data_IF_329265768759
#
_entry.id   IF_329265768759
#
_cell.length_a   1.000
_cell.length_b   1.000
_cell.length_c   1.000
_cell.angle_alpha   90.00
_cell.angle_beta   90.00
_cell.angle_gamma   90.00
#
_symmetry.space_group_name_H-M   'P 1'
#
loop_
_entity.id
_entity.type
_entity.pdbx_description
1 polymer ?
#
# COMPACT_ATOMS: atom_id res chain seq x y z
N UNK A 1 -17.75 -10.57 7.85
CA UNK A 1 -17.10 -10.87 7.38
C UNK A 1 -17.06 -12.63 7.54
N UNK A 2 -16.97 -13.01 6.05
CA UNK A 2 -16.51 -14.78 6.26
C UNK A 2 -15.72 -15.05 6.66
N UNK A 3 -15.04 -16.21 7.13
CA UNK A 3 -13.89 -16.93 7.56
C UNK A 3 -13.46 -16.98 6.35
N UNK A 4 -13.65 -17.13 5.04
CA UNK A 4 -12.80 -17.50 3.42
C UNK A 4 -12.27 -16.10 3.25
N UNK A 5 -13.02 -14.98 3.08
CA UNK A 5 -12.68 -13.62 3.33
C UNK A 5 -11.81 -13.23 4.47
N UNK A 6 -11.75 -13.69 5.49
CA UNK A 6 -10.73 -12.86 6.66
C UNK A 6 -9.81 -13.77 5.69
N UNK A 7 -9.57 -14.99 5.45
CA UNK A 7 -8.22 -15.65 5.00
C UNK A 7 -8.10 -15.32 3.37
N UNK A 8 -8.17 -14.84 2.52
CA UNK A 8 -8.33 -14.34 1.90
C UNK A 8 -7.40 -12.78 2.08
N UNK A 9 -8.13 -11.70 2.49
CA UNK A 9 -7.67 -10.66 3.01
C UNK A 9 -6.23 -11.35 3.84
N UNK A 10 -6.31 -12.45 4.68
CA UNK A 10 -4.74 -12.26 5.44
C UNK A 10 -3.43 -12.81 4.46
N UNK A 11 -3.83 -13.53 3.45
CA UNK A 11 -3.02 -13.94 2.23
C UNK A 11 -2.59 -12.51 1.74
N UNK A 12 -3.59 -12.08 0.96
CA UNK A 12 -3.10 -10.55 0.38
C UNK A 12 -2.50 -9.44 1.12
N UNK A 13 -2.55 -8.90 2.41
CA UNK A 13 -1.91 -8.65 3.39
C UNK A 13 -0.48 -9.03 3.63
N UNK A 14 -0.32 -10.45 3.61
CA UNK A 14 0.84 -10.97 3.60
C UNK A 14 1.96 -10.59 2.35
N UNK A 15 1.22 -10.45 1.13
CA UNK A 15 1.71 -10.13 0.01
C UNK A 15 1.89 -8.61 -0.45
N UNK A 16 1.50 -7.82 0.03
CA UNK A 16 0.92 -6.43 -0.72
C UNK A 16 0.63 -5.56 0.63
N UNK A 17 0.87 -6.29 1.78
CA UNK A 17 1.07 -5.00 3.25
C UNK A 17 2.01 -4.94 3.48
N UNK A 18 1.75 -4.05 4.40
CA UNK A 18 3.70 -3.34 4.87
C UNK A 18 2.92 -3.41 6.29
N UNK A 19 3.64 -4.27 7.03
CA UNK A 19 3.15 -3.76 8.87
C UNK A 19 3.87 -2.19 9.44
N UNK A 20 3.16 -2.03 9.83
CA UNK A 20 3.21 -0.50 10.58
C UNK A 20 4.42 -0.71 11.82
N UNK A 21 5.71 0.06 12.14
CA UNK A 21 6.57 0.00 12.73
C UNK A 21 7.29 0.97 12.66
N UNK A 22 7.86 1.48 14.29
CA UNK A 22 8.79 2.91 14.05
C UNK A 22 9.77 2.73 13.41
N UNK A 23 10.41 2.12 12.51
CA UNK A 23 11.05 2.60 11.42
C UNK A 23 10.91 2.94 10.17
N UNK A 24 12.03 3.60 9.51
CA UNK A 24 11.74 4.48 8.44
C UNK A 24 11.72 3.15 7.38
N UNK A 25 10.76 3.08 6.53
CA UNK A 25 11.04 1.92 5.44
C UNK A 25 11.81 2.33 4.01
N UNK A 26 12.48 1.52 3.57
CA UNK A 26 13.01 1.71 2.12
C UNK A 26 12.47 1.42 1.11
N UNK A 27 12.05 2.02 0.12
CA UNK A 27 11.36 1.92 -0.93
C UNK A 27 11.40 0.48 -1.52
N UNK A 28 12.89 0.85 -2.02
CA UNK A 28 13.79 0.37 -2.77
C UNK A 28 14.07 -1.02 -2.71
N UNK A 29 14.20 -1.36 -1.22
CA UNK A 29 13.84 -3.03 -1.09
C UNK A 29 12.63 -3.17 -0.90
N UNK A 30 12.00 -2.80 -0.73
CA UNK A 30 10.25 -3.23 -0.32
C UNK A 30 9.83 -3.55 -2.01
N UNK A 31 10.24 -2.92 -2.73
CA UNK A 31 9.66 -3.07 -4.20
C UNK A 31 11.06 -3.98 -5.01
N UNK A 32 11.82 -4.55 -4.40
CA UNK A 32 13.02 -4.92 -5.23
C UNK A 32 13.55 -4.09 -6.40
N UNK A 33 13.61 -2.56 -6.51
CA UNK A 33 13.74 -1.82 -7.61
C UNK A 33 13.73 -0.48 -7.38
N UNK A 34 14.65 0.28 -8.23
CA UNK A 34 14.29 1.81 -7.83
C UNK A 34 13.09 2.35 -8.50
N UNK A 35 12.94 3.61 -8.19
CA UNK A 35 11.79 4.28 -8.83
C UNK A 35 11.44 5.52 -8.02
N UNK A 36 10.10 5.96 -8.54
CA UNK A 36 9.49 7.18 -8.08
C UNK A 36 9.17 6.70 -6.63
N UNK A 37 9.44 7.53 -5.57
CA UNK A 37 8.71 6.26 -4.20
C UNK A 37 7.51 8.14 -3.96
N UNK A 38 6.04 7.32 -4.32
CA UNK A 38 5.00 8.00 -4.08
C UNK A 38 4.14 7.29 -2.88
N UNK A 39 3.64 8.26 -2.20
CA UNK A 39 2.79 7.84 -1.22
C UNK A 39 1.24 8.51 -1.36
N UNK A 40 0.38 7.79 -1.43
CA UNK A 40 -0.83 7.85 -1.64
C UNK A 40 -1.45 8.02 0.01
N UNK A 41 -2.21 8.47 0.41
CA UNK A 41 -2.72 8.96 1.56
C UNK A 41 -4.33 8.84 1.68
N UNK A 42 -4.94 8.66 2.46
CA UNK A 42 -6.49 8.03 2.83
C UNK A 42 -7.25 7.60 1.48
N UNK A 43 -6.56 6.85 1.18
CA UNK A 43 -7.08 6.22 -0.14
C UNK A 43 -8.42 5.42 -0.50
N UNK A 44 -9.29 5.55 0.41
CA UNK A 44 -10.65 5.39 0.35
C UNK A 44 -10.56 3.82 0.38
N UNK A 45 -11.49 3.61 -0.91
CA UNK A 45 -11.61 2.46 -1.78
C UNK A 45 -10.75 1.95 -2.63
N UNK A 46 -9.71 2.70 -2.95
CA UNK A 46 -8.76 2.65 -3.50
C UNK A 46 -8.75 2.57 -5.09
N UNK A 47 -9.63 3.08 -5.85
CA UNK A 47 -10.19 3.04 -7.30
C UNK A 47 -8.98 4.12 -7.80
N UNK A 48 -9.17 4.90 -7.66
CA UNK A 48 -7.79 6.27 -8.02
C UNK A 48 -6.23 5.55 -7.66
N UNK A 49 -6.22 5.29 -6.63
CA UNK A 49 -5.05 5.06 -6.10
C UNK A 49 -4.54 3.64 -6.99
N UNK A 50 -5.30 2.89 -7.40
CA UNK A 50 -5.06 1.46 -8.32
C UNK A 50 -4.73 2.01 -9.33
N UNK A 51 -5.43 2.77 -9.88
CA UNK A 51 -5.74 3.38 -11.54
C UNK A 51 -4.19 4.41 -11.53
N UNK A 52 -3.60 5.33 -10.46
CA UNK A 52 -2.31 5.55 -10.81
C UNK A 52 -1.11 4.22 -10.83
N UNK A 53 -1.43 3.31 -9.85
CA UNK A 53 0.09 2.36 -10.33
C UNK A 53 -0.71 1.49 -11.43
N UNK A 54 -1.41 1.12 -11.94
CA UNK A 54 -1.62 0.67 -13.38
C UNK A 54 -1.15 1.57 -14.33
N UNK A 55 -1.14 2.99 -14.68
CA UNK A 55 -1.12 3.84 -15.45
C UNK A 55 0.32 4.29 -15.25
N UNK A 56 1.05 3.90 -14.08
CA UNK A 56 2.72 4.36 -14.09
C UNK A 56 3.20 3.00 -13.29
N UNK A 57 3.61 2.10 -14.19
CA UNK A 57 3.89 0.84 -14.18
C UNK A 57 5.73 1.02 -13.08
N UNK A 58 6.12 2.16 -13.25
CA UNK A 58 7.10 2.44 -13.14
C UNK A 58 7.54 3.39 -11.31
N UNK A 59 6.28 3.70 -11.66
CA UNK A 59 6.21 4.14 -9.70
C UNK A 59 6.44 3.32 -8.91
N UNK A 60 7.06 3.40 -7.64
CA UNK A 60 6.81 2.58 -6.48
C UNK A 60 6.22 3.05 -4.98
N UNK A 61 4.63 2.84 -5.35
CA UNK A 61 3.44 3.30 -5.24
C UNK A 61 3.11 2.96 -3.35
N UNK A 62 3.14 3.53 -2.22
CA UNK A 62 2.71 2.98 -1.05
C UNK A 62 1.46 3.96 -0.82
N UNK A 63 0.03 3.20 -0.38
CA UNK A 63 -0.82 3.67 -0.16
C UNK A 63 -1.36 3.38 1.39
N UNK A 64 -1.88 4.44 2.04
CA UNK A 64 -1.95 4.21 3.49
C UNK A 64 -3.14 4.66 3.81
N UNK A 65 -3.94 3.98 4.54
CA UNK A 65 -5.72 3.72 4.69
C UNK A 65 -5.73 3.36 6.33
N UNK A 66 -6.45 4.00 6.84
CA UNK A 66 -6.96 3.01 8.57
C UNK A 66 -8.48 2.64 7.58
N UNK A 67 -9.24 2.79 7.10
CA UNK A 67 -10.98 2.33 6.59
C UNK A 67 -10.18 0.93 6.58
N UNK A 68 -10.63 -0.28 6.89
CA UNK A 68 -10.54 -1.43 6.93
C UNK A 68 -11.25 -1.75 5.79
N UNK A 69 -12.68 -1.45 5.26
CA UNK A 69 -13.12 -1.69 3.89
C UNK A 69 -12.53 -1.66 3.13
N UNK A 70 -11.54 0.17 2.77
CA UNK A 70 -11.40 0.00 1.38
C UNK A 70 -9.85 0.10 1.19
N UNK A 71 -9.11 -1.07 2.31
CA UNK A 71 -8.03 -1.91 2.44
C UNK A 71 -8.07 -3.33 1.73
N UNK A 72 -9.86 -3.41 2.19
CA UNK A 72 -9.61 -4.80 1.29
C UNK A 72 -10.27 -4.90 -0.11
N UNK A 73 -11.13 -3.62 -0.32
CA UNK A 73 -11.51 -3.04 -1.84
C UNK A 73 -10.14 -3.21 -2.02
N UNK A 74 -9.17 -2.00 -2.10
CA UNK A 74 -7.80 -1.88 -2.80
C UNK A 74 -6.88 -3.39 -2.69
N UNK A 75 -7.01 -4.14 -1.68
CA UNK A 75 -6.19 -5.70 -2.12
C UNK A 75 -6.99 -6.18 -3.26
N UNK A 76 -8.55 -6.37 -3.26
CA UNK A 76 -8.97 -6.99 -4.12
C UNK A 76 -8.63 -6.38 -5.65
N UNK A 77 -8.61 -4.74 -6.02
CA UNK A 77 -8.17 -4.74 -7.47
C UNK A 77 -6.89 -4.72 -7.55
N UNK A 78 -6.03 -4.47 -6.35
CA UNK A 78 -4.60 -5.35 -6.81
C UNK A 78 -4.40 -6.65 -7.62
N UNK A 79 -5.00 -7.71 -7.11
CA UNK A 79 -5.04 -9.33 -7.57
C UNK A 79 -5.75 -9.36 -8.92
N UNK A 80 -6.96 -8.38 -8.76
CA UNK A 80 -7.69 -8.21 -10.22
C UNK A 80 -6.94 -7.77 -11.42
N UNK A 81 -6.22 -6.82 -11.35
CA UNK A 81 -5.95 -5.81 -12.26
C UNK A 81 -4.03 -6.32 -12.04
N UNK A 82 -4.10 -7.48 -11.31
CA UNK A 82 -2.32 -8.09 -11.75
C UNK A 82 -1.52 -6.89 -11.37
N UNK A 83 -1.31 -6.09 -10.16
CA UNK A 83 -0.83 -5.08 -9.95
C UNK A 83 0.92 -5.55 -9.62
N UNK A 84 1.72 -5.25 -9.35
CA UNK A 84 3.03 -5.25 -8.61
C UNK A 84 3.61 -4.07 -8.11
N UNK A 85 3.49 -2.88 -8.32
CA UNK A 85 4.18 -1.69 -8.12
C UNK A 85 3.04 -0.70 -7.06
N UNK A 86 2.58 -1.60 -6.14
CA UNK A 86 2.07 -0.91 -5.11
C UNK A 86 2.24 -1.91 -3.63
N UNK A 87 2.18 -1.47 -2.59
CA UNK A 87 1.95 -1.98 -1.33
C UNK A 87 0.92 -1.26 -0.41
N UNK A 88 0.67 -1.27 0.96
CA UNK A 88 -0.26 -0.88 1.28
C UNK A 88 0.11 -1.03 3.02
N UNK A 89 -0.40 0.34 3.57
CA UNK A 89 0.02 -0.30 5.15
C UNK A 89 -1.42 0.59 6.10
N UNK A 90 -2.15 -0.19 6.68
CA UNK A 90 -3.12 -0.39 7.07
C UNK A 90 -2.85 0.65 8.35
N UNK A 91 -3.00 1.77 8.51
CA UNK A 91 -2.67 2.21 10.08
C UNK A 91 -3.02 3.59 10.12
N UNK A 92 -2.75 4.19 11.47
CA UNK A 92 -2.81 5.84 11.16
C UNK A 92 -1.77 6.26 10.88
N UNK A 93 -2.19 7.56 9.54
CA UNK A 93 -1.51 7.71 8.81
C UNK A 93 0.01 9.18 9.43
N UNK A 94 -0.98 9.44 10.25
CA UNK A 94 -0.04 10.40 11.07
C UNK A 94 1.43 9.71 11.90
N UNK A 95 1.24 8.69 12.61
CA UNK A 95 1.83 7.85 12.81
C UNK A 95 2.81 7.15 11.81
N UNK A 96 2.48 7.07 10.52
CA UNK A 96 2.83 6.76 9.22
C UNK A 96 4.09 7.66 8.89
N UNK A 97 3.29 8.81 8.76
CA UNK A 97 4.53 9.41 8.56
C UNK A 97 5.30 10.02 9.37
N UNK A 98 5.14 9.79 10.33
CA UNK A 98 6.27 10.46 11.58
C UNK A 98 7.00 9.54 11.86
N UNK A 99 7.01 8.32 11.57
CA UNK A 99 8.11 7.33 11.48
C UNK A 99 8.49 6.67 10.96
N UNK A 100 7.35 5.51 9.77
CA UNK A 100 8.42 5.06 8.69
C UNK A 100 8.46 6.21 7.10
N UNK A 101 8.30 7.13 7.13
CA UNK A 101 8.84 7.99 5.97
C UNK A 101 9.79 8.62 6.51
N UNK A 102 10.76 8.49 5.90
CA UNK A 102 12.11 9.62 6.18
C UNK A 102 11.95 10.95 5.56
N UNK A 103 12.69 11.76 5.97
CA UNK A 103 12.52 13.63 5.67
C UNK A 103 13.21 13.20 3.95
N UNK A 104 12.01 14.22 3.02
CA UNK A 104 12.03 14.60 1.66
C UNK A 104 12.96 12.90 0.90
N UNK A 105 12.09 12.20 1.57
CA UNK A 105 12.26 10.21 0.60
C UNK A 105 11.36 10.13 -0.77
N UNK A 106 10.05 11.05 -0.67
CA UNK A 106 9.26 10.82 -1.51
C UNK A 106 9.34 11.90 -3.02
N UNK A 107 8.58 11.32 -4.10
CA UNK A 107 9.04 12.22 -5.04
C UNK A 107 7.54 12.73 -5.45
#
# INVERSE_FOLDING_TARGET
>A
MTESQRNTRARSLSTWGIAYSTETIDFKEIFGRPGPQILEIGFGMGETTAEMARSHPEWNLIGAEVYRAGVGALLSRIEKLGLTNIRIIEHDVVEILTHMIADESLD
#
